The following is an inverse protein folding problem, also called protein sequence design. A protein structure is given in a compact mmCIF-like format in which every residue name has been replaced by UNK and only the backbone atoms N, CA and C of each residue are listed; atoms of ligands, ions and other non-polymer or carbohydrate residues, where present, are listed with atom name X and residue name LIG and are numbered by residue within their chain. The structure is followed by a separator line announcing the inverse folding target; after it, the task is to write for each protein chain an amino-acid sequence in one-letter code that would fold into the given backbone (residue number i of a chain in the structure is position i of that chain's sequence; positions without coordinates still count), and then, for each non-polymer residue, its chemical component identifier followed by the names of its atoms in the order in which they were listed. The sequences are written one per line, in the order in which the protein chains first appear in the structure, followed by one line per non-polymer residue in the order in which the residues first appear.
data_IF_118022586099
#
_entry.id   IF_118022586099
#
_cell.length_a   1.000
_cell.length_b   1.000
_cell.length_c   1.000
_cell.angle_alpha   90.00
_cell.angle_beta   90.00
_cell.angle_gamma   90.00
#
_symmetry.space_group_name_H-M   'P 1'
#
loop_
_entity.id
_entity.type
_entity.pdbx_description
1 polymer ?
#
# COMPACT_ATOMS: atom_id res chain seq x y z
N UNK A 1 -6.40 20.28 -14.14
CA UNK A 1 -7.48 19.97 -13.00
C UNK A 1 -8.66 20.20 -13.09
N UNK A 2 -9.85 19.26 -13.86
CA UNK A 2 -11.30 18.97 -14.50
C UNK A 2 -11.71 18.99 -13.19
N UNK A 3 -13.12 19.96 -13.12
CA UNK A 3 -13.78 19.57 -11.61
C UNK A 3 -14.82 18.72 -11.53
N UNK A 4 -15.26 18.40 -12.95
CA UNK A 4 -15.60 17.25 -12.92
C UNK A 4 -15.43 15.80 -12.82
N UNK A 5 -14.06 15.29 -13.10
CA UNK A 5 -13.54 14.76 -12.73
C UNK A 5 -13.18 14.70 -10.88
N UNK A 6 -12.49 15.85 -10.41
CA UNK A 6 -12.13 16.07 -9.14
C UNK A 6 -13.96 15.54 -8.14
N UNK A 7 -15.04 16.03 -8.78
CA UNK A 7 -16.48 15.50 -7.81
C UNK A 7 -16.84 14.05 -8.04
N UNK A 8 -16.19 13.52 -9.28
CA UNK A 8 -16.54 11.71 -9.57
C UNK A 8 -15.80 11.33 -8.50
N UNK A 9 -14.57 11.69 -8.76
CA UNK A 9 -13.42 10.77 -7.75
C UNK A 9 -13.88 10.98 -6.56
N UNK A 10 -13.78 12.17 -5.96
CA UNK A 10 -14.88 12.36 -4.36
C UNK A 10 -15.73 11.58 -3.76
N UNK A 11 -16.32 11.63 -4.75
CA UNK A 11 -17.95 10.43 -5.05
C UNK A 11 -17.27 9.35 -4.75
N UNK A 12 -16.54 8.81 -5.61
CA UNK A 12 -16.17 6.99 -5.36
C UNK A 12 -15.12 6.75 -3.78
N UNK A 13 -14.20 8.28 -3.59
CA UNK A 13 -13.45 7.98 -2.57
C UNK A 13 -14.60 7.85 -1.13
N UNK A 14 -15.20 8.53 -0.95
CA UNK A 14 -16.35 8.43 0.23
C UNK A 14 -16.92 6.67 0.17
N UNK A 15 -16.94 6.35 -1.33
CA UNK A 15 -17.83 4.84 -1.41
C UNK A 15 -16.31 3.93 -0.74
N UNK A 16 -15.48 4.11 -0.92
CA UNK A 16 -14.39 3.30 -1.14
C UNK A 16 -14.08 3.51 0.56
N UNK A 17 -14.15 4.82 1.66
CA UNK A 17 -13.92 4.75 3.03
C UNK A 17 -14.94 4.10 3.93
N UNK A 18 -16.70 3.85 2.71
CA UNK A 18 -17.42 3.03 3.65
C UNK A 18 -17.32 1.79 3.35
N UNK A 19 -16.60 1.15 2.33
CA UNK A 19 -16.24 0.04 2.12
C UNK A 19 -15.01 -0.44 3.18
N UNK A 20 -14.13 0.49 3.09
CA UNK A 20 -13.35 0.09 4.15
C UNK A 20 -13.38 0.06 5.56
N UNK A 21 -14.01 1.23 6.16
CA UNK A 21 -14.89 1.09 7.34
C UNK A 21 -15.42 -0.27 7.69
N UNK A 22 -16.42 -0.72 7.10
CA UNK A 22 -17.02 -1.55 7.15
C UNK A 22 -16.47 -3.40 7.01
N UNK A 23 -15.23 -3.67 6.55
CA UNK A 23 -14.20 -4.83 6.62
C UNK A 23 -13.59 -4.25 7.80
N UNK A 24 -13.24 -2.99 7.93
CA UNK A 24 -12.41 -2.97 9.48
C UNK A 24 -13.15 -3.56 10.46
N UNK A 25 -14.25 -2.98 10.53
CA UNK A 25 -15.51 -2.96 11.99
C UNK A 25 -15.70 -5.15 12.01
N UNK A 26 -16.01 -5.50 10.48
CA UNK A 26 -16.16 -6.82 10.61
C UNK A 26 -15.61 -7.76 10.86
N UNK A 27 -14.00 -7.54 10.73
CA UNK A 27 -12.63 -8.13 11.38
C UNK A 27 -11.88 -7.71 12.92
N UNK A 28 -13.57 -6.69 13.48
CA UNK A 28 -13.14 -6.67 15.12
C UNK A 28 -11.84 -5.01 15.24
N UNK A 29 -11.21 -4.37 14.27
CA UNK A 29 -10.78 -3.57 13.79
C UNK A 29 -11.76 -2.49 14.27
N UNK A 30 -10.81 -0.82 14.38
CA UNK A 30 -11.80 0.25 14.27
C UNK A 30 -11.40 0.22 12.88
N UNK A 31 -13.20 1.10 12.79
CA UNK A 31 -13.51 1.50 11.75
C UNK A 31 -12.87 2.74 11.02
N UNK A 32 -12.42 3.43 11.93
CA UNK A 32 -11.93 4.74 11.50
C UNK A 32 -10.34 5.23 12.42
N UNK A 33 -9.38 3.95 11.84
CA UNK A 33 -8.31 4.40 12.49
C UNK A 33 -7.53 5.63 12.68
N UNK A 34 -7.56 6.45 11.69
CA UNK A 34 -6.76 7.60 11.48
C UNK A 34 -8.17 9.05 11.22
N UNK A 35 -7.69 9.76 11.06
CA UNK A 35 -8.75 10.64 10.48
C UNK A 35 -8.52 11.40 9.13
N UNK A 36 -7.53 10.91 8.60
CA UNK A 36 -7.19 10.72 7.30
C UNK A 36 -7.29 9.45 6.44
N UNK A 37 -7.25 9.16 4.99
CA UNK A 37 -6.84 7.89 5.13
C UNK A 37 -5.94 8.03 4.10
N UNK A 38 -4.80 7.06 3.96
CA UNK A 38 -3.57 7.15 3.52
C UNK A 38 -3.83 7.60 1.47
N UNK A 39 -3.60 8.69 0.84
CA UNK A 39 -3.19 8.92 -0.31
C UNK A 39 -2.17 7.65 -1.03
N UNK A 40 -2.92 6.84 -2.25
CA UNK A 40 -1.72 6.07 -2.79
C UNK A 40 -1.32 6.72 -4.29
N UNK A 41 0.26 6.46 -4.86
CA UNK A 41 -0.15 7.07 -6.34
C UNK A 41 -0.25 5.71 -6.84
N UNK A 42 -0.80 6.24 -8.85
CA UNK A 42 -1.34 5.44 -9.36
C UNK A 42 -0.91 3.72 -10.00
N UNK A 43 0.72 3.79 -9.80
CA UNK A 43 1.29 2.86 -9.76
C UNK A 43 1.09 1.93 -8.51
N UNK A 44 1.50 2.69 -7.22
CA UNK A 44 0.87 2.11 -6.06
C UNK A 44 -0.30 1.03 -6.07
N UNK A 45 -1.58 1.79 -6.11
CA UNK A 45 -2.87 1.50 -6.51
C UNK A 45 -2.28 0.19 -7.75
N UNK A 46 -1.89 0.46 -8.75
CA UNK A 46 -2.18 -0.65 -9.61
C UNK A 46 -1.04 -1.66 -9.05
N UNK A 47 -0.19 -1.86 -8.37
CA UNK A 47 0.24 -2.48 -8.08
C UNK A 47 -0.48 -3.82 -6.80
N UNK A 48 -1.35 -3.20 -6.05
CA UNK A 48 -2.08 -3.66 -5.24
C UNK A 48 -3.40 -4.42 -5.90
N UNK A 49 -3.59 -3.70 -6.81
CA UNK A 49 -4.64 -4.27 -7.80
C UNK A 49 -4.70 -5.43 -8.63
N UNK A 50 -2.99 -5.43 -9.12
CA UNK A 50 -2.65 -6.28 -10.36
C UNK A 50 -2.94 -7.95 -10.07
N UNK A 51 -2.93 -8.21 -8.82
CA UNK A 51 -3.70 -9.72 -8.72
C UNK A 51 -4.94 -10.15 -8.56
N UNK A 52 -5.69 -8.86 -8.72
CA UNK A 52 -7.09 -9.19 -9.16
C UNK A 52 -7.46 -9.25 -10.40
N UNK A 53 -6.60 -8.39 -11.55
CA UNK A 53 -6.68 -8.11 -13.09
C UNK A 53 -6.31 -9.53 -13.41
N UNK A 54 -7.51 -10.23 -14.44
CA UNK A 54 -7.48 -11.07 -14.87
C UNK A 54 -6.55 -11.34 -16.32
N UNK A 55 -5.55 -12.05 -15.81
CA UNK A 55 -4.41 -12.11 -17.35
C UNK A 55 -4.86 -11.90 -18.66
N UNK A 56 -5.95 -12.33 -18.62
CA UNK A 56 -6.53 -12.60 -20.38
C UNK A 56 -7.26 -11.19 -20.81
N UNK A 57 -7.10 -10.22 -19.83
CA UNK A 57 -8.02 -9.10 -20.42
C UNK A 57 -8.24 -8.41 -21.66
N UNK A 58 -8.46 -8.68 -22.58
CA UNK A 58 -7.77 -7.77 -23.70
C UNK A 58 -8.39 -6.35 -23.62
N UNK A 59 -9.09 -5.71 -23.27
CA UNK A 59 -9.90 -4.42 -23.48
C UNK A 59 -8.43 -3.76 -22.84
N UNK A 60 -8.02 -4.17 -20.99
CA UNK A 60 -6.74 -3.51 -20.54
C UNK A 60 -5.48 -3.29 -21.51
N UNK A 61 -5.31 -4.42 -21.68
CA UNK A 61 -4.12 -4.65 -22.74
C UNK A 61 -4.37 -3.48 -23.86
N UNK A 62 -4.97 -3.41 -24.67
CA UNK A 62 -5.30 -2.65 -25.88
C UNK A 62 -5.56 -0.95 -24.92
N UNK A 63 -6.44 -0.77 -23.77
CA UNK A 63 -6.07 0.35 -23.20
C UNK A 63 -4.33 1.33 -22.77
N UNK A 64 -3.29 0.68 -22.86
CA UNK A 64 -2.33 0.66 -23.19
C UNK A 64 -2.46 1.76 -22.04
N UNK A 65 -2.37 1.59 -20.84
CA UNK A 65 -2.63 2.80 -19.71
C UNK A 65 -0.83 3.04 -19.19
N UNK A 66 -0.20 3.93 -18.75
CA UNK A 66 0.99 3.40 -18.18
C UNK A 66 0.92 3.83 -17.10
N UNK A 67 0.77 2.65 -16.59
CA UNK A 67 0.77 2.03 -15.45
C UNK A 67 2.01 0.93 -15.38
N UNK A 68 2.59 1.07 -14.34
CA UNK A 68 4.00 0.11 -14.32
C UNK A 68 3.70 -0.58 -12.47
N UNK A 69 3.30 -1.77 -12.63
CA UNK A 69 3.36 -2.21 -11.11
C UNK A 69 4.90 -2.59 -10.31
N UNK A 70 4.40 -2.16 -9.17
CA UNK A 70 6.16 -2.64 -8.93
C UNK A 70 6.49 -3.66 -8.53
N UNK A 71 7.53 -4.29 -8.44
CA UNK A 71 7.99 -6.05 -8.10
C UNK A 71 7.31 -6.30 -6.68
N UNK A 72 6.93 -7.22 -7.10
CA UNK A 72 5.95 -8.45 -5.61
C UNK A 72 6.49 -7.59 -4.60
N UNK A 73 6.56 -7.97 -3.19
CA UNK A 73 6.62 -7.71 -1.98
C UNK A 73 5.82 -8.39 -0.95
N UNK A 74 5.99 -9.67 -0.58
CA UNK A 74 5.64 -10.69 0.38
C UNK A 74 6.12 -10.17 2.18
N UNK A 75 5.58 -10.30 2.99
CA UNK A 75 5.12 -10.32 4.43
C UNK A 75 4.98 -11.62 4.85
N UNK A 76 6.05 -12.02 5.07
CA UNK A 76 6.47 -13.26 5.80
C UNK A 76 6.31 -13.87 7.23
N UNK A 77 5.98 -12.09 8.24
CA UNK A 77 5.43 -12.24 9.54
C UNK A 77 4.02 -12.23 9.56
N UNK A 78 3.71 -13.68 10.40
CA UNK A 78 2.26 -14.18 10.33
C UNK A 78 1.81 -13.58 11.79
N UNK A 79 0.71 -13.61 12.11
CA UNK A 79 -0.44 -13.23 13.11
C UNK A 79 -0.32 -12.13 13.22
N UNK A 80 -1.06 -11.46 14.33
CA UNK A 80 -1.63 -10.15 14.79
C UNK A 80 -0.08 -9.09 14.53
N UNK A 81 -0.02 -8.09 13.53
CA UNK A 81 1.00 -7.21 13.74
C UNK A 81 0.91 -6.16 14.49
N UNK A 82 1.57 -5.12 15.60
CA UNK A 82 1.52 -4.16 15.96
C UNK A 82 2.72 -3.35 15.79
N UNK A 83 2.16 -1.85 16.62
CA UNK A 83 3.18 -0.99 16.56
C UNK A 83 4.45 -1.32 17.08
N UNK A 84 6.03 -0.61 16.51
CA UNK A 84 7.18 -1.25 16.86
C UNK A 84 7.88 -2.39 16.52
N UNK A 85 6.64 -3.61 16.27
CA UNK A 85 7.11 -4.66 15.75
C UNK A 85 7.95 -4.84 14.43
N UNK A 86 9.14 -5.91 14.13
CA UNK A 86 9.80 -6.02 13.79
C UNK A 86 9.33 -6.99 13.12
N UNK A 87 9.25 -6.74 11.50
CA UNK A 87 8.28 -7.84 10.85
C UNK A 87 9.72 -7.93 8.85
N UNK A 88 9.25 -9.16 8.52
CA UNK A 88 10.17 -9.98 7.61
C UNK A 88 9.34 -9.53 6.33
N UNK A 89 10.30 -8.85 5.51
CA UNK A 89 9.68 -8.44 4.03
C UNK A 89 10.65 -9.48 2.88
N UNK A 90 9.99 -9.70 2.29
CA UNK A 90 10.86 -10.43 1.27
C UNK A 90 10.43 -10.25 -0.47
N UNK A 91 11.06 -9.16 -1.05
CA UNK A 91 10.94 -9.07 -1.99
C UNK A 91 11.27 -10.42 -3.25
N UNK A 92 10.33 -10.24 -4.62
CA UNK A 92 9.81 -11.44 -5.76
C UNK A 92 11.77 -10.94 -6.49
N UNK A 93 12.24 -10.31 -6.17
CA UNK A 93 13.51 -9.94 -6.81
C UNK A 93 14.42 -9.07 -6.05
N UNK A 94 15.92 -10.59 -5.71
CA UNK A 94 16.77 -9.49 -5.26
C UNK A 94 17.01 -8.39 -5.40
N UNK A 95 17.02 -7.18 -4.47
CA UNK A 95 17.55 -5.74 -5.03
C UNK A 95 18.99 -5.67 -5.39
N UNK A 96 18.95 -5.18 -6.37
CA UNK A 96 20.37 -4.83 -7.34
C UNK A 96 20.89 -3.29 -6.58
N UNK A 97 20.47 -2.93 -5.51
CA UNK A 97 20.56 -1.58 -5.20
C UNK A 97 22.34 -2.07 -4.22
N UNK A 98 23.26 -0.93 -5.13
CA UNK A 98 24.02 -1.04 -3.73
C UNK A 98 24.25 -0.44 -2.76
N UNK A 99 23.53 0.55 -2.78
CA UNK A 99 23.16 1.00 -1.40
C UNK A 99 22.48 0.63 -0.52
N UNK A 100 21.97 1.65 0.55
CA UNK A 100 21.18 1.43 1.91
C UNK A 100 19.41 1.55 1.43
N UNK A 101 18.81 0.14 1.23
CA UNK A 101 17.46 0.34 0.93
C UNK A 101 16.67 0.30 2.14
N UNK A 102 15.42 1.08 2.20
CA UNK A 102 14.31 1.55 3.01
C UNK A 102 13.15 0.87 3.24
N UNK A 103 12.19 0.43 4.00
CA UNK A 103 11.00 -0.22 3.95
C UNK A 103 10.37 1.77 4.50
N UNK A 104 10.02 1.81 3.63
CA UNK A 104 8.79 2.89 3.07
C UNK A 104 7.40 3.00 3.86
N UNK A 105 7.05 3.21 5.41
CA UNK A 105 5.88 2.99 5.42
C UNK A 105 4.71 4.19 5.58
N UNK A 106 3.67 3.90 4.54
CA UNK A 106 2.48 5.27 4.32
C UNK A 106 1.22 4.74 5.46
N UNK A 107 1.17 5.77 6.11
CA UNK A 107 -0.32 5.53 7.16
C UNK A 107 -1.10 6.74 7.47
N UNK A 108 -2.39 7.01 6.90
CA UNK A 108 -2.63 8.33 6.75
C UNK A 108 -2.05 9.35 6.02
N UNK A 109 -2.16 10.62 6.54
CA UNK A 109 -0.92 11.39 5.50
C UNK A 109 0.40 11.11 6.02
N UNK A 110 0.78 10.31 6.64
CA UNK A 110 2.40 10.15 7.17
C UNK A 110 2.99 9.42 6.77
N UNK A 111 4.26 9.46 6.14
CA UNK A 111 5.32 8.79 5.40
C UNK A 111 6.67 8.63 6.53
N UNK A 112 7.27 7.49 6.81
CA UNK A 112 8.48 7.00 7.62
C UNK A 112 9.13 6.05 6.85
N UNK A 113 10.53 6.39 6.54
CA UNK A 113 11.29 5.60 6.11
C UNK A 113 12.50 4.95 7.05
N UNK A 114 11.89 3.80 7.43
CA UNK A 114 12.86 2.73 8.09
C UNK A 114 14.05 1.93 7.81
N UNK A 115 14.81 1.93 8.34
CA UNK A 115 16.01 0.60 7.35
C UNK A 115 15.56 -0.53 7.47
N UNK A 116 16.12 -1.15 5.92
CA UNK A 116 15.39 -2.48 5.54
C UNK A 116 16.75 -3.43 5.58
N UNK A 117 16.74 -4.23 6.52
CA UNK A 117 18.25 -4.54 6.69
C UNK A 117 17.75 -6.10 7.08
N UNK A 118 18.76 -7.19 5.98
CA UNK A 118 18.43 -8.44 6.14
C UNK A 118 16.71 -9.45 6.42
N UNK A 119 16.20 -8.61 6.00
CA UNK A 119 15.03 -8.90 5.38
C UNK A 119 14.16 -8.37 5.95
N UNK A 120 14.47 -7.18 7.40
CA UNK A 120 13.47 -6.75 8.26
C UNK A 120 13.51 -5.61 8.36
N UNK A 121 12.21 -5.31 8.96
CA UNK A 121 12.33 -3.76 8.85
C UNK A 121 11.26 -3.51 10.10
N UNK A 122 11.35 -2.63 10.98
CA UNK A 122 10.38 -2.74 12.30
C UNK A 122 9.50 -1.21 11.45
N UNK A 123 7.86 -1.60 11.92
CA UNK A 123 6.55 -0.76 11.88
C UNK A 123 7.03 0.37 12.75
N UNK A 124 6.86 1.66 12.15
CA UNK A 124 6.89 2.82 13.17
C UNK A 124 5.85 2.89 14.02
N UNK A 125 5.98 2.95 15.08
CA UNK A 125 5.22 3.00 16.38
C UNK A 125 3.96 4.22 16.41
N UNK A 126 4.22 5.22 15.56
CA UNK A 126 3.35 5.96 15.18
C UNK A 126 2.25 5.86 14.07
N UNK A 127 2.31 4.49 13.57
CA UNK A 127 1.44 3.86 12.48
C UNK A 127 0.06 3.29 12.87
N UNK A 128 -1.04 3.73 12.67
CA UNK A 128 -2.50 3.72 12.86
C UNK A 128 -3.19 3.32 11.51
N UNK A 129 -3.76 2.07 11.56
CA UNK A 129 -4.90 1.55 10.87
C UNK A 129 -4.19 0.82 9.86
N UNK A 130 -4.85 0.96 8.11
CA UNK A 130 -4.41 0.48 6.99
C UNK A 130 -2.59 1.02 6.91
N UNK A 131 -1.75 0.48 6.80
CA UNK A 131 -0.66 0.45 6.74
C UNK A 131 0.10 -0.05 5.41
N UNK A 132 0.65 0.18 4.70
CA UNK A 132 1.23 0.19 3.21
C UNK A 132 2.65 0.49 3.33
N UNK A 133 3.63 -0.30 3.06
CA UNK A 133 5.12 -0.67 3.10
C UNK A 133 5.39 -0.51 1.27
N UNK A 134 6.54 -0.09 1.07
CA UNK A 134 7.25 -0.05 -0.29
C UNK A 134 8.19 -0.23 0.38
N UNK A 135 9.35 -0.84 -0.56
CA UNK A 135 11.07 -0.86 -0.86
C UNK A 135 11.82 0.22 -1.54
N UNK A 136 12.87 1.27 -1.11
CA UNK A 136 13.21 2.18 -1.65
C UNK A 136 14.29 2.14 -1.50
N UNK A 137 15.22 2.34 -2.63
CA UNK A 137 17.03 2.88 -2.48
C UNK A 137 17.05 4.14 -1.98
N UNK A 138 16.02 5.24 -2.52
CA UNK A 138 15.81 6.33 -2.50
C UNK A 138 15.03 6.87 -2.06
#
# INVERSE_FOLDING_TARGET
TNKEYLTIAASILTVEARHSNYIRTIQGESGFPTAQDTPLGPNQIFTLAAGFINPGCETLAATKLPLKPFPSLALETTGSLSQGQQIKLTPAKSSNSTGDIFAVFYYGLNKTAVSWKDGKASIPKDAAGQTYVILSSS
#
